data_IF_934338086625
#
_entry.id   IF_934338086625
#
_cell.length_a   1.000
_cell.length_b   1.000
_cell.length_c   1.000
_cell.angle_alpha   90.00
_cell.angle_beta   90.00
_cell.angle_gamma   90.00
#
_symmetry.space_group_name_H-M   'P 1'
#
loop_
_entity.id
_entity.type
_entity.pdbx_description
1 polymer ?
#
# COMPACT_ATOMS: atom_id res chain seq x y z
N UNK A 1 15.43 -1.06 -7.06
CA UNK A 1 15.01 -2.31 -6.94
C UNK A 1 14.05 -1.56 -5.56
N UNK A 2 12.95 -2.58 -5.77
CA UNK A 2 11.93 -2.27 -4.21
C UNK A 2 12.29 -2.68 -2.63
N UNK A 3 12.76 -2.33 -2.07
CA UNK A 3 13.16 -2.30 -0.78
C UNK A 3 11.79 -2.85 -0.37
N UNK A 4 11.89 -4.24 -0.08
CA UNK A 4 10.79 -4.54 0.80
C UNK A 4 10.59 -4.83 2.08
N UNK A 5 9.60 -4.33 2.82
CA UNK A 5 9.47 -4.15 3.85
C UNK A 5 9.08 -5.32 4.93
N UNK A 6 9.57 -5.30 6.43
CA UNK A 6 9.17 -6.66 7.03
C UNK A 6 8.26 -6.07 7.94
N UNK A 7 7.22 -7.01 8.35
CA UNK A 7 5.84 -6.59 9.12
C UNK A 7 6.48 -5.70 10.60
N UNK A 8 7.92 -6.85 10.87
CA UNK A 8 7.85 -6.28 12.02
C UNK A 8 8.26 -4.98 12.51
N UNK A 9 9.52 -4.15 11.35
CA UNK A 9 9.51 -3.14 11.36
C UNK A 9 8.65 -1.77 11.30
N UNK A 10 7.55 -2.50 10.46
CA UNK A 10 6.58 -1.67 10.65
C UNK A 10 5.21 -1.59 11.72
N UNK A 11 5.67 -2.67 12.19
CA UNK A 11 4.56 -2.75 13.51
C UNK A 11 5.55 -2.04 14.95
N UNK A 12 6.67 -1.46 14.42
CA UNK A 12 7.76 -1.05 15.67
C UNK A 12 7.27 0.73 15.20
N UNK A 13 7.36 1.23 14.28
CA UNK A 13 7.04 2.08 13.59
C UNK A 13 5.57 2.58 14.14
N UNK A 14 4.58 2.04 13.92
CA UNK A 14 3.00 2.42 14.06
C UNK A 14 3.13 2.91 15.60
N UNK A 15 4.12 2.29 16.99
CA UNK A 15 4.15 2.79 17.80
C UNK A 15 4.02 4.25 17.88
N UNK A 16 4.66 5.04 16.31
CA UNK A 16 4.82 6.61 16.70
C UNK A 16 3.60 7.26 16.49
N UNK A 17 2.47 7.27 16.97
CA UNK A 17 1.09 7.73 16.22
C UNK A 17 1.40 9.37 16.20
N UNK A 18 2.40 9.74 16.09
CA UNK A 18 1.81 11.39 15.91
C UNK A 18 2.80 11.21 14.65
N UNK A 19 3.65 10.37 13.90
CA UNK A 19 4.24 9.64 12.65
C UNK A 19 3.08 8.79 11.60
N UNK A 20 2.08 8.95 12.34
CA UNK A 20 1.27 7.93 11.11
C UNK A 20 0.07 9.09 10.53
N UNK A 21 0.11 8.90 9.38
CA UNK A 21 -1.30 9.69 8.62
C UNK A 21 -2.07 8.52 8.09
N UNK A 22 -3.80 8.69 8.32
CA UNK A 22 -4.77 7.57 8.07
C UNK A 22 -5.10 8.44 6.82
N UNK A 23 -5.11 7.75 5.32
CA UNK A 23 -4.81 7.97 4.01
C UNK A 23 -6.38 7.17 3.37
N UNK A 24 -7.21 7.99 3.01
CA UNK A 24 -8.27 7.33 2.30
C UNK A 24 -7.97 7.34 1.11
N UNK A 25 -8.58 6.60 0.00
CA UNK A 25 -8.13 7.09 -1.52
C UNK A 25 -10.21 6.64 -2.33
N UNK A 26 -10.51 8.03 -2.87
CA UNK A 26 -12.11 7.85 -3.27
C UNK A 26 -12.01 7.84 -4.57
N UNK A 27 -12.55 7.75 -5.37
CA UNK A 27 -12.84 7.56 -7.06
C UNK A 27 -14.47 6.64 -7.51
N UNK A 28 -14.88 7.24 -8.30
CA UNK A 28 -15.77 6.94 -9.29
C UNK A 28 -15.81 5.63 -9.60
N UNK A 29 -16.36 4.68 -9.89
CA UNK A 29 -16.87 3.14 -9.82
C UNK A 29 -16.16 3.17 -11.11
N UNK A 30 -15.27 2.08 -11.48
CA UNK A 30 -14.01 1.60 -12.79
C UNK A 30 -13.42 2.62 -12.75
N UNK A 31 -12.95 3.42 -12.29
CA UNK A 31 -11.77 4.46 -12.34
C UNK A 31 -10.60 4.33 -11.77
N UNK A 32 -9.92 2.76 -11.52
CA UNK A 32 -8.88 2.33 -11.37
C UNK A 32 -8.81 2.81 -9.99
N UNK A 33 -9.14 2.66 -8.48
CA UNK A 33 -8.93 2.88 -7.51
C UNK A 33 -8.02 2.24 -6.66
N UNK A 34 -8.69 0.36 -6.79
CA UNK A 34 -8.02 -0.61 -6.68
C UNK A 34 -6.82 -0.76 -7.01
N UNK A 35 -6.50 -0.66 -8.41
CA UNK A 35 -5.21 -0.74 -9.04
C UNK A 35 -4.39 0.43 -8.69
N UNK A 36 -4.91 1.49 -8.50
CA UNK A 36 -4.12 2.70 -8.00
C UNK A 36 -3.09 2.58 -6.23
N UNK A 37 -4.50 1.92 -5.53
CA UNK A 37 -3.30 1.49 -4.37
C UNK A 37 -2.71 0.07 -4.31
N UNK A 38 -3.18 -0.87 -5.24
CA UNK A 38 -1.81 -1.53 -5.63
C UNK A 38 -0.64 -1.12 -5.76
N UNK A 39 0.00 -0.05 -6.73
CA UNK A 39 0.86 1.03 -7.26
C UNK A 39 1.60 1.42 -5.76
N UNK A 40 0.37 1.98 -5.23
CA UNK A 40 1.16 2.81 -3.91
C UNK A 40 1.48 1.30 -2.71
N UNK A 41 1.08 0.50 -2.74
CA UNK A 41 1.63 -1.07 -1.72
C UNK A 41 3.00 -1.55 -2.42
N UNK A 42 2.94 -1.48 -3.82
CA UNK A 42 4.15 -2.05 -4.27
C UNK A 42 5.11 -0.89 -4.23
N UNK A 43 4.87 0.37 -4.07
CA UNK A 43 6.13 1.52 -3.81
C UNK A 43 6.52 1.82 -2.69
N UNK A 44 5.27 1.90 -1.99
CA UNK A 44 5.66 1.75 -0.22
C UNK A 44 6.65 -0.34 0.35
N UNK A 45 6.80 -1.31 -1.16
CA UNK A 45 7.44 -2.50 -0.60
C UNK A 45 6.65 -3.60 -0.04
N UNK A 46 5.45 -3.36 0.25
CA UNK A 46 4.61 -4.17 0.58
C UNK A 46 3.92 -5.00 -0.67
N UNK A 47 4.03 -5.16 -1.65
CA UNK A 47 3.61 -5.83 -2.73
C UNK A 47 4.85 -5.61 -3.75
N UNK A 48 4.56 -7.29 -4.63
CA UNK A 48 5.56 -7.55 -5.36
C UNK A 48 5.25 -6.89 -6.56
N UNK A 49 6.14 -5.95 -7.45
CA UNK A 49 5.98 -5.97 -8.93
C UNK A 49 5.25 -6.86 -10.36
N UNK A 50 4.98 -7.64 -9.93
CA UNK A 50 4.55 -8.72 -10.67
C UNK A 50 3.39 -8.98 -10.47
N UNK A 51 2.73 -8.22 -9.38
CA UNK A 51 1.33 -8.68 -9.24
C UNK A 51 0.62 -7.25 -8.71
N UNK A 52 1.69 -5.99 -8.60
CA UNK A 52 0.95 -4.82 -8.47
C UNK A 52 0.09 -4.50 -9.62
N UNK A 53 -1.58 -4.42 -9.41
CA UNK A 53 -2.53 -3.66 -9.84
C UNK A 53 -3.04 -5.05 -11.00
N UNK A 54 -3.17 -6.12 -10.47
CA UNK A 54 -4.08 -7.34 -10.63
C UNK A 54 -4.61 -8.13 -9.23
N UNK A 55 -3.42 -8.16 -8.24
CA UNK A 55 -3.35 -8.79 -6.96
C UNK A 55 -4.73 -8.12 -6.19
N UNK A 56 -5.35 -6.95 -6.33
CA UNK A 56 -6.42 -6.22 -5.89
C UNK A 56 -6.24 -6.58 -4.58
N UNK A 57 -4.85 -5.85 -4.18
CA UNK A 57 -4.53 -6.23 -2.19
C UNK A 57 -5.39 -5.59 -1.07
N UNK A 58 -6.61 -4.72 -1.70
CA UNK A 58 -7.46 -3.57 -0.81
C UNK A 58 -8.92 -4.45 -1.24
N UNK A 59 -9.24 -5.06 -1.91
CA UNK A 59 -10.41 -4.97 -2.14
C UNK A 59 -11.12 -6.80 -1.78
#
# INVERSE_FOLDING_TARGET
>A
MVRFKHVEDIARLMRSVEQVRNIGTLAHVDHGKTTTTDSLLMAAGMLSPKVAGRALALD
#
